data_IF_258553533907
#
_entry.id   IF_258553533907
#
_cell.length_a   1.000
_cell.length_b   1.000
_cell.length_c   1.000
_cell.angle_alpha   90.00
_cell.angle_beta   90.00
_cell.angle_gamma   90.00
#
_symmetry.space_group_name_H-M   'P 1'
#
loop_
_entity.id
_entity.type
_entity.pdbx_description
1 polymer ?
#
# COMPACT_ATOMS: atom_id res chain seq x y z
N UNK A 1 34.92 24.83 -12.05
CA UNK A 1 34.76 23.50 -11.77
C UNK A 1 34.88 23.12 -10.43
N UNK A 2 33.98 24.28 -9.37
CA UNK A 2 34.58 24.45 -7.79
C UNK A 2 33.17 24.33 -7.03
N UNK A 3 32.22 23.92 -7.80
CA UNK A 3 30.48 24.52 -6.74
C UNK A 3 29.64 23.13 -6.40
N UNK A 4 30.33 21.87 -6.52
CA UNK A 4 29.55 20.42 -6.63
C UNK A 4 29.64 19.86 -5.26
N UNK A 5 30.41 20.46 -4.43
CA UNK A 5 30.86 19.59 -2.99
C UNK A 5 30.06 20.31 -1.78
N UNK A 6 29.09 21.45 -1.79
CA UNK A 6 28.15 21.74 -0.73
C UNK A 6 27.17 20.99 -0.61
N UNK A 7 26.75 19.95 -1.29
CA UNK A 7 25.26 19.54 -1.24
C UNK A 7 25.04 18.58 -0.28
N UNK A 8 25.89 18.02 0.55
CA UNK A 8 26.41 16.20 1.64
C UNK A 8 25.69 16.76 2.80
N UNK A 9 26.07 18.40 3.21
CA UNK A 9 25.91 18.68 4.65
C UNK A 9 24.41 17.99 5.17
N UNK A 10 24.69 17.36 6.19
CA UNK A 10 23.24 16.78 7.10
C UNK A 10 21.86 16.52 6.77
N UNK A 11 21.91 15.33 6.14
CA UNK A 11 20.40 14.28 6.30
C UNK A 11 20.23 14.31 7.42
N UNK A 12 19.85 14.90 8.07
CA UNK A 12 19.19 14.60 10.10
C UNK A 12 17.90 13.86 9.59
N UNK A 13 17.56 12.51 9.93
CA UNK A 13 16.81 11.78 9.66
C UNK A 13 16.13 11.66 11.11
N UNK A 14 14.64 12.30 11.45
CA UNK A 14 13.59 12.31 12.97
C UNK A 14 13.19 11.71 12.42
N UNK A 15 12.45 10.18 13.12
CA UNK A 15 11.12 9.63 12.99
C UNK A 15 10.26 9.32 14.27
N UNK A 16 9.46 9.95 14.00
CA UNK A 16 7.95 9.79 14.77
C UNK A 16 7.18 9.37 14.44
N UNK A 17 7.69 7.77 15.82
CA UNK A 17 6.24 6.79 15.59
C UNK A 17 5.13 7.55 16.13
N UNK A 18 3.94 7.64 14.98
CA UNK A 18 2.16 7.05 15.23
C UNK A 18 1.75 6.23 15.49
N UNK A 19 0.79 5.99 16.32
CA UNK A 19 0.04 4.86 16.53
C UNK A 19 -0.11 4.01 15.33
N UNK A 20 -0.51 4.09 13.93
CA UNK A 20 -1.38 4.03 12.93
C UNK A 20 -0.26 3.32 12.34
N UNK A 21 0.61 3.77 12.05
CA UNK A 21 2.39 3.78 11.60
C UNK A 21 3.18 2.66 12.04
N UNK A 22 2.85 2.64 13.29
CA UNK A 22 3.32 1.27 14.25
C UNK A 22 2.35 -0.23 13.44
N UNK A 23 1.20 0.05 13.43
CA UNK A 23 0.46 -0.85 12.79
C UNK A 23 0.47 -1.26 11.79
N UNK A 24 0.63 -0.45 10.43
CA UNK A 24 0.81 -0.18 9.12
C UNK A 24 2.27 -1.29 9.31
N UNK A 25 3.07 -0.75 9.76
CA UNK A 25 4.70 -1.56 9.53
C UNK A 25 4.56 -3.25 10.32
N UNK A 26 3.75 -3.21 11.57
CA UNK A 26 3.53 -4.78 12.06
C UNK A 26 2.92 -5.47 10.98
N UNK A 27 1.85 -4.77 10.33
CA UNK A 27 0.86 -5.59 9.37
C UNK A 27 1.80 -5.81 8.15
N UNK A 28 2.54 -4.62 7.78
CA UNK A 28 3.25 -5.36 6.49
C UNK A 28 4.80 -5.97 6.90
N UNK A 29 5.02 -6.44 8.01
CA UNK A 29 5.81 -7.50 8.62
C UNK A 29 5.45 -8.61 9.01
N UNK A 30 4.15 -8.64 9.24
CA UNK A 30 3.68 -10.28 9.29
C UNK A 30 3.24 -10.79 7.52
N UNK A 31 3.06 -9.59 6.89
CA UNK A 31 2.65 -10.49 5.50
C UNK A 31 3.56 -10.77 4.94
N UNK A 32 5.11 -9.86 5.12
CA UNK A 32 6.13 -9.97 4.27
C UNK A 32 6.74 -11.13 5.12
N UNK A 33 6.80 -11.79 6.03
CA UNK A 33 7.11 -12.80 6.87
C UNK A 33 6.91 -13.51 6.08
N UNK A 34 5.44 -13.87 6.50
CA UNK A 34 4.66 -14.58 6.06
C UNK A 34 4.61 -15.25 4.60
N UNK A 35 4.91 -14.12 3.60
CA UNK A 35 5.15 -14.64 1.95
C UNK A 35 6.79 -15.16 2.09
N UNK A 36 8.06 -14.41 2.55
CA UNK A 36 9.15 -14.71 2.47
C UNK A 36 9.27 -16.31 3.12
N UNK A 37 8.70 -16.54 3.91
CA UNK A 37 8.81 -17.98 5.22
C UNK A 37 8.19 -18.94 4.24
N UNK A 38 7.35 -19.08 3.14
CA UNK A 38 6.11 -19.56 2.66
C UNK A 38 5.40 -20.49 3.21
N UNK A 39 4.85 -20.09 4.20
CA UNK A 39 4.47 -20.86 5.26
C UNK A 39 3.04 -20.79 4.62
N UNK A 40 2.37 -21.75 5.05
CA UNK A 40 1.14 -22.38 4.77
C UNK A 40 -0.03 -22.86 5.46
N UNK A 41 -0.96 -21.78 5.62
CA UNK A 41 -2.11 -21.68 7.38
C UNK A 41 -2.98 -22.91 6.56
N UNK A 42 -2.99 -23.98 7.07
CA UNK A 42 -4.21 -24.85 6.05
C UNK A 42 -5.76 -24.52 6.10
N UNK A 43 -6.20 -23.86 7.24
CA UNK A 43 -7.13 -23.58 7.69
C UNK A 43 -7.35 -22.26 6.90
N UNK A 44 -6.43 -21.18 6.49
CA UNK A 44 -6.69 -20.34 5.37
C UNK A 44 -6.70 -20.50 4.06
N UNK A 45 -5.49 -21.81 3.72
CA UNK A 45 -6.04 -21.96 2.45
C UNK A 45 -7.27 -22.93 1.94
N UNK A 46 -7.85 -23.36 2.91
CA UNK A 46 -8.70 -24.20 2.86
C UNK A 46 -9.92 -23.29 2.85
N UNK A 47 -10.28 -22.08 3.20
CA UNK A 47 -10.97 -20.80 3.11
C UNK A 47 -10.35 -20.09 2.04
N UNK A 48 -9.83 -19.90 1.25
CA UNK A 48 -9.32 -19.18 0.18
C UNK A 48 -9.21 -20.70 -0.97
N UNK A 49 -9.74 -21.80 -0.66
CA UNK A 49 -10.25 -22.27 -1.46
C UNK A 49 -11.73 -22.05 -1.79
N UNK A 50 -12.64 -21.70 -1.15
CA UNK A 50 -13.78 -21.66 -1.74
C UNK A 50 -14.40 -20.71 -2.62
N UNK A 51 -14.85 -20.44 -3.84
CA UNK A 51 -14.89 -19.53 -4.71
C UNK A 51 -15.60 -18.47 -4.22
N UNK A 52 -16.94 -18.58 -3.52
CA UNK A 52 -17.79 -17.65 -2.87
C UNK A 52 -16.74 -16.38 -1.83
N UNK A 53 -15.74 -17.49 -0.82
CA UNK A 53 -14.43 -16.35 -0.34
C UNK A 53 -13.79 -15.88 -1.34
N UNK A 54 -12.90 -16.39 -2.34
CA UNK A 54 -12.56 -15.95 -3.18
C UNK A 54 -13.28 -14.69 -3.92
N UNK A 55 -14.24 -14.49 -4.66
CA UNK A 55 -14.78 -13.16 -4.89
C UNK A 55 -14.96 -12.08 -4.21
N UNK A 56 -15.83 -12.94 -2.69
CA UNK A 56 -16.33 -11.34 -1.54
C UNK A 56 -14.89 -10.94 -1.23
N UNK A 57 -13.49 -11.82 -0.75
CA UNK A 57 -12.64 -11.01 -0.07
C UNK A 57 -11.92 -10.46 -1.49
N UNK A 58 -12.03 -10.30 -2.31
CA UNK A 58 -11.50 -9.88 -3.64
C UNK A 58 -12.54 -8.87 -3.62
N UNK A 59 -13.32 -8.64 -3.91
CA UNK A 59 -14.27 -7.61 -4.15
C UNK A 59 -13.88 -6.69 -3.01
N UNK A 60 -14.13 -7.22 -1.50
CA UNK A 60 -13.12 -6.05 -0.30
C UNK A 60 -11.92 -5.73 -0.60
N UNK A 61 -11.11 -6.36 -1.14
CA UNK A 61 -9.75 -5.97 -1.34
C UNK A 61 -9.80 -4.27 -2.27
N UNK A 62 -10.64 -4.93 -3.51
CA UNK A 62 -10.71 -3.88 -4.21
C UNK A 62 -11.52 -2.47 -3.78
N UNK A 63 -12.73 -2.95 -3.13
CA UNK A 63 -13.30 -1.45 -2.76
C UNK A 63 -12.58 -0.92 -1.49
N UNK A 64 -11.42 -1.25 -1.42
CA UNK A 64 -10.21 -0.66 -0.20
C UNK A 64 -9.02 0.10 -0.56
N UNK A 65 -9.22 -0.68 -2.39
CA UNK A 65 -8.04 0.36 -2.79
C UNK A 65 -8.98 1.16 -3.48
N UNK A 66 -10.33 1.07 -3.93
CA UNK A 66 -11.02 2.43 -4.68
C UNK A 66 -11.14 3.24 -3.01
N UNK A 67 -11.49 2.74 -2.27
CA UNK A 67 -11.50 3.76 -0.77
C UNK A 67 -9.71 4.64 -0.64
N UNK A 68 -9.00 4.02 -1.26
CA UNK A 68 -8.16 5.16 -0.81
C UNK A 68 -7.94 6.26 -1.69
N UNK A 69 -8.43 6.04 -3.22
CA UNK A 69 -8.52 7.46 -4.03
C UNK A 69 -9.93 8.43 -3.42
N UNK A 70 -10.51 7.93 -2.81
CA UNK A 70 -11.39 9.07 -2.41
C UNK A 70 -10.72 10.34 -1.48
N UNK A 71 -9.35 10.08 -1.10
CA UNK A 71 -9.28 11.63 -0.31
C UNK A 71 -8.03 11.77 -1.29
N UNK A 72 -7.42 11.03 -2.49
CA UNK A 72 -6.42 11.73 -3.56
C UNK A 72 -7.60 12.91 -4.55
N UNK A 73 -8.95 12.01 -4.81
CA UNK A 73 -9.35 12.29 -5.35
C UNK A 73 -10.67 13.87 -5.08
N UNK A 74 -10.96 13.92 -3.79
CA UNK A 74 -11.07 15.37 -2.81
C UNK A 74 -10.00 16.12 -3.55
N UNK A 75 -8.68 16.17 -2.91
CA UNK A 75 -7.77 16.65 -3.07
C UNK A 75 -7.33 17.21 -4.28
N UNK A 76 -7.80 16.69 -5.82
CA UNK A 76 -7.33 17.55 -6.66
C UNK A 76 -8.87 18.26 -7.65
N UNK A 77 -9.98 17.85 -6.73
CA UNK A 77 -11.12 18.63 -7.38
C UNK A 77 -11.26 19.63 -6.12
N UNK A 78 -10.14 19.75 -5.69
CA UNK A 78 -10.27 21.10 -4.45
C UNK A 78 -11.37 21.35 -3.43
N UNK A 79 -12.08 19.68 -3.32
CA UNK A 79 -12.92 19.35 -2.59
C UNK A 79 -12.63 19.82 -0.61
N UNK A 80 -13.67 20.52 0.33
CA UNK A 80 -13.50 20.39 1.50
C UNK A 80 -12.83 19.24 2.14
N UNK A 81 -11.00 19.26 2.57
CA UNK A 81 -10.28 18.36 3.11
C UNK A 81 -10.49 18.73 4.82
N UNK A 82 -11.11 17.31 5.02
CA UNK A 82 -11.33 17.17 7.06
C UNK A 82 -10.46 15.95 6.79
N UNK A 83 -9.57 16.81 8.64
CA UNK A 83 -8.82 15.51 9.09
C UNK A 83 -9.63 14.45 8.88
N UNK A 84 -10.35 13.79 9.13
CA UNK A 84 -11.05 12.49 8.89
C UNK A 84 -10.84 11.86 7.61
N UNK A 85 -10.84 12.34 6.43
CA UNK A 85 -10.36 11.68 5.49
C UNK A 85 -9.19 11.43 5.24
N UNK A 86 -8.24 12.03 5.84
CA UNK A 86 -6.49 11.61 6.29
C UNK A 86 -6.20 10.85 6.89
N UNK A 87 -7.18 10.71 8.18
CA UNK A 87 -7.08 9.60 9.25
C UNK A 87 -7.59 8.26 8.91
N UNK A 88 -8.52 8.18 8.24
CA UNK A 88 -9.42 7.20 7.25
C UNK A 88 -8.43 6.84 6.22
N UNK A 89 -7.54 7.49 4.99
CA UNK A 89 -6.62 6.96 4.58
C UNK A 89 -5.70 6.32 5.25
N UNK A 90 -4.93 6.71 5.91
CA UNK A 90 -3.93 6.24 6.81
C UNK A 90 -4.53 5.18 7.40
N UNK A 91 -5.10 4.97 8.57
CA UNK A 91 -5.45 3.83 8.69
C UNK A 91 -6.35 2.65 7.96
N UNK A 92 -7.03 2.84 7.27
CA UNK A 92 -7.28 1.74 6.17
C UNK A 92 -6.25 1.25 4.99
N UNK A 93 -5.51 2.28 4.63
CA UNK A 93 -4.01 2.12 4.22
C UNK A 93 -3.44 1.13 5.05
N UNK A 94 -3.37 1.11 6.18
CA UNK A 94 -2.26 0.18 7.79
C UNK A 94 -3.28 -1.70 6.99
N UNK A 95 -4.41 -1.58 7.03
CA UNK A 95 -4.99 -2.96 6.86
C UNK A 95 -5.30 -3.42 5.77
N UNK A 96 -4.51 -3.01 4.09
CA UNK A 96 -4.35 -3.33 2.59
C UNK A 96 -3.71 -4.80 3.15
N UNK A 97 -2.62 -4.38 4.28
CA UNK A 97 -1.65 -5.73 3.65
C UNK A 97 -2.04 -7.27 4.38
N UNK A 98 -3.15 -6.81 5.24
CA UNK A 98 -3.75 -7.96 6.26
C UNK A 98 -4.78 -9.11 5.06
N UNK A 99 -5.69 -7.92 4.65
CA UNK A 99 -6.73 -7.89 3.47
C UNK A 99 -5.81 -8.52 2.25
N UNK A 100 -4.87 -8.66 1.88
CA UNK A 100 -4.10 -9.23 0.76
C UNK A 100 -4.13 -10.58 1.37
N UNK A 101 -2.79 -10.43 2.73
CA UNK A 101 -2.45 -12.36 3.41
C UNK A 101 -3.87 -12.84 3.07
N UNK A 102 -5.04 -12.43 3.52
CA UNK A 102 -6.55 -13.15 4.01
C UNK A 102 -6.76 -13.75 2.35
N UNK A 103 -6.81 -13.03 1.21
CA UNK A 103 -7.23 -12.85 -0.60
C UNK A 103 -6.39 -13.86 -0.93
N UNK A 104 -5.16 -13.87 -0.88
CA UNK A 104 -3.97 -14.83 -1.72
C UNK A 104 -3.98 -16.18 -1.30
N UNK A 105 -4.23 -17.36 -2.07
CA UNK A 105 -4.26 -18.21 -1.67
C UNK A 105 -2.65 -19.30 -1.97
N UNK A 106 -2.11 -18.22 -3.38
CA UNK A 106 -0.97 -18.96 -3.65
C UNK A 106 -0.13 -18.12 -4.62
N UNK A 107 0.99 -17.62 -4.18
CA UNK A 107 1.76 -16.76 -5.41
C UNK A 107 2.39 -17.66 -6.48
N UNK A 108 1.68 -18.51 -6.68
CA UNK A 108 2.51 -19.95 -7.95
C UNK A 108 2.61 -18.61 -8.97
N UNK A 109 1.83 -17.87 -9.26
CA UNK A 109 1.88 -17.10 -10.66
C UNK A 109 2.77 -15.70 -10.36
N UNK A 110 3.07 -15.37 -11.44
CA UNK A 110 4.27 -13.78 -11.46
C UNK A 110 3.58 -12.80 -11.55
N UNK A 111 2.13 -12.65 -11.98
CA UNK A 111 1.44 -11.31 -12.40
C UNK A 111 0.84 -11.12 -10.88
N UNK A 112 0.50 -12.38 -9.90
CA UNK A 112 -0.10 -11.94 -8.57
C UNK A 112 1.06 -11.93 -7.82
N UNK A 113 2.00 -12.13 -7.80
CA UNK A 113 3.24 -11.29 -7.03
C UNK A 113 3.29 -10.00 -7.17
N UNK A 114 3.59 -10.10 -8.64
CA UNK A 114 3.78 -8.13 -8.88
C UNK A 114 2.56 -7.56 -8.36
N UNK A 115 1.45 -7.54 -8.45
CA UNK A 115 0.37 -6.98 -8.18
C UNK A 115 0.29 -6.72 -6.92
N UNK A 116 0.92 -7.95 -5.77
CA UNK A 116 0.87 -7.92 -4.47
C UNK A 116 1.86 -6.87 -4.17
N UNK A 117 3.37 -7.21 -4.79
CA UNK A 117 4.25 -6.17 -4.63
C UNK A 117 4.27 -4.96 -4.61
N UNK A 118 3.36 -4.39 -5.54
CA UNK A 118 3.04 -3.20 -6.21
C UNK A 118 2.05 -2.79 -4.71
N UNK A 119 1.20 -3.39 -3.98
CA UNK A 119 0.32 -2.93 -3.27
C UNK A 119 1.27 -2.72 -2.20
N UNK A 120 2.12 -3.73 -1.42
CA UNK A 120 2.97 -3.69 -0.20
C UNK A 120 3.85 -2.57 -0.07
N UNK A 121 4.80 -2.17 -1.73
CA UNK A 121 5.30 -1.34 -1.56
C UNK A 121 4.80 0.01 -1.50
N UNK A 122 3.80 0.00 -2.00
CA UNK A 122 2.70 1.90 -1.68
C UNK A 122 2.34 1.73 -0.60
N UNK A 123 2.38 0.71 0.52
CA UNK A 123 1.92 0.86 1.59
C UNK A 123 2.87 1.51 2.33
N UNK A 124 4.12 0.28 2.14
CA UNK A 124 5.17 0.96 2.71
C UNK A 124 5.90 2.42 2.71
N UNK A 125 5.50 2.63 1.10
CA UNK A 125 5.86 4.55 1.15
C UNK A 125 4.83 4.88 1.92
N UNK A 126 3.60 4.74 1.79
CA UNK A 126 2.35 5.47 2.05
C UNK A 126 2.56 5.85 3.65
N UNK A 127 2.97 4.66 4.36
CA UNK A 127 3.34 4.67 5.93
C UNK A 127 4.77 5.95 6.35
N UNK A 128 5.24 5.54 5.04
CA UNK A 128 6.81 6.29 5.18
C UNK A 128 6.61 7.79 4.68
N UNK A 129 5.61 8.63 5.47
CA UNK A 129 5.22 10.01 4.96
C UNK A 129 5.94 10.71 5.93
N UNK A 130 6.15 12.13 5.46
CA UNK A 130 6.53 13.15 5.83
C UNK A 130 6.24 13.35 7.65
N UNK A 131 5.48 12.74 8.31
CA UNK A 131 4.91 12.76 9.57
C UNK A 131 5.81 12.19 10.02
N UNK A 132 6.22 10.73 9.70
CA UNK A 132 7.53 9.96 10.49
C UNK A 132 8.34 10.12 10.25
N UNK A 133 8.75 9.99 8.81
CA UNK A 133 9.93 10.60 8.34
C UNK A 133 10.35 12.08 7.89
N UNK A 134 10.79 12.68 8.78
CA UNK A 134 11.21 14.50 8.37
C UNK A 134 12.49 14.45 7.87
N UNK A 135 11.99 14.78 6.53
CA UNK A 135 13.28 15.47 5.74
C UNK A 135 13.33 17.23 5.77
N UNK A 136 14.07 17.57 5.57
CA UNK A 136 14.39 19.48 5.58
C UNK A 136 14.48 19.39 3.88
N UNK A 137 14.35 18.90 3.10
CA UNK A 137 14.28 19.16 1.91
C UNK A 137 13.11 19.08 0.62
N UNK A 138 12.30 19.87 0.21
CA UNK A 138 11.54 20.08 -0.35
C UNK A 138 10.87 19.02 -1.51
N UNK A 139 12.10 18.81 -2.48
CA UNK A 139 12.39 17.99 -2.91
C UNK A 139 11.50 15.75 -2.55
N UNK A 140 11.85 16.12 -1.94
CA UNK A 140 11.57 14.71 -1.03
C UNK A 140 10.05 14.81 -1.12
N UNK A 141 9.49 15.46 -0.23
CA UNK A 141 7.82 15.53 -0.53
C UNK A 141 7.27 14.98 -1.90
N UNK A 142 7.46 16.06 -2.90
CA UNK A 142 7.38 15.64 -4.54
C UNK A 142 7.50 14.38 -5.27
N UNK A 143 8.91 13.85 -4.62
CA UNK A 143 9.39 12.54 -5.09
C UNK A 143 8.32 11.54 -4.22
N UNK A 144 7.82 12.07 -2.90
CA UNK A 144 7.18 11.00 -2.21
C UNK A 144 6.04 10.64 -2.56
N UNK A 145 5.48 11.81 -2.89
CA UNK A 145 3.99 11.87 -3.33
C UNK A 145 3.97 11.33 -4.71
N UNK A 146 4.62 11.45 -5.48
CA UNK A 146 4.80 11.45 -7.22
C UNK A 146 4.57 9.80 -7.39
N UNK A 147 5.83 9.00 -6.57
CA UNK A 147 5.57 7.55 -6.52
C UNK A 147 4.94 6.82 -5.42
N UNK A 148 4.48 7.65 -4.22
CA UNK A 148 2.78 7.18 -3.95
C UNK A 148 1.58 6.76 -5.13
N UNK A 149 1.66 7.80 -5.57
CA UNK A 149 0.57 8.06 -6.25
C UNK A 149 0.66 7.14 -7.80
N UNK A 150 1.83 7.47 -8.17
CA UNK A 150 2.01 6.62 -9.47
C UNK A 150 1.88 4.97 -8.96
N UNK A 151 2.67 4.19 -8.04
CA UNK A 151 2.36 2.90 -7.58
C UNK A 151 0.42 2.36 -7.39
N UNK A 152 0.06 3.81 -6.91
CA UNK A 152 -1.19 3.17 -6.56
C UNK A 152 -2.14 3.21 -7.91
N UNK A 153 -1.99 3.75 -8.73
CA UNK A 153 -2.16 4.11 -10.05
C UNK A 153 -2.18 2.55 -10.72
N UNK A 154 -0.80 2.05 -10.77
CA UNK A 154 0.16 1.06 -11.42
C UNK A 154 -0.87 -0.48 -10.85
N UNK A 155 -1.18 -0.02 -9.42
CA UNK A 155 -1.84 -1.29 -8.54
C UNK A 155 -3.45 -1.29 -8.73
N UNK A 156 -4.15 0.08 -8.81
CA UNK A 156 -5.35 -0.07 -9.38
C UNK A 156 -5.92 -0.89 -10.71
N UNK A 157 -4.88 -0.10 -11.65
CA UNK A 157 -4.76 -0.84 -13.02
C UNK A 157 -4.59 -2.33 -13.03
N UNK A 158 -3.43 -2.67 -12.52
CA UNK A 158 -3.55 -4.28 -12.10
C UNK A 158 -4.53 -4.70 -11.40
N UNK A 159 -5.37 -4.11 -10.24
CA UNK A 159 -6.10 -4.79 -9.90
C UNK A 159 -7.49 -4.75 -10.38
N UNK A 160 -7.53 -3.99 -11.56
CA UNK A 160 -8.77 -3.99 -12.59
C UNK A 160 -8.57 -5.27 -13.41
N UNK A 161 -7.53 -4.96 -13.91
CA UNK A 161 -7.02 -6.29 -14.79
C UNK A 161 -7.35 -7.50 -14.66
N UNK A 162 -6.85 -7.75 -12.78
CA UNK A 162 -7.15 -8.78 -12.37
C UNK A 162 -8.43 -9.48 -12.34
N UNK A 163 -9.16 -8.59 -12.24
CA UNK A 163 -10.63 -8.89 -12.14
C UNK A 163 -11.11 -9.43 -13.17
N UNK A 164 -10.77 -8.78 -14.44
CA UNK A 164 -11.03 -8.22 -15.73
C UNK A 164 -10.65 -10.09 -16.49
N UNK A 165 -9.04 -10.78 -15.93
CA UNK A 165 -8.76 -12.08 -16.10
C UNK A 165 -9.65 -12.97 -15.35
N UNK A 166 -9.93 -12.83 -14.54
CA UNK A 166 -10.38 -13.75 -13.43
C UNK A 166 -11.69 -14.22 -14.00
N UNK A 167 -12.50 -13.30 -14.12
CA UNK A 167 -14.18 -13.29 -14.61
C UNK A 167 -14.55 -13.56 -16.27
N UNK A 168 -13.63 -13.44 -16.92
CA UNK A 168 -13.71 -13.24 -17.53
C UNK A 168 -12.93 -14.39 -18.82
N UNK A 169 -12.08 -14.65 -18.54
CA UNK A 169 -11.25 -16.03 -19.04
C UNK A 169 -10.68 -17.07 -17.78
#
# INVERSE_FOLDING_TARGET
MTNLVHGLQGISISINPKKYAVFGFLSLLIVAIWLGAGYRWEWLIEIQGNKLYKQFSGFALLALILQQWRFGLRRFTGGKMTMGFMNSHKLLGCLLPLVILFHVKNFGVAYQRMLAAVILVNCLIGILNIEIVRFEKPFFHDTWMALHISLAAVGLALAVYHVYVVYLY
#
